data_IF_142381673295
#
_entry.id   IF_142381673295
#
_cell.length_a   1.000
_cell.length_b   1.000
_cell.length_c   1.000
_cell.angle_alpha   90.00
_cell.angle_beta   90.00
_cell.angle_gamma   90.00
#
_symmetry.space_group_name_H-M   'P 1'
#
loop_
_entity.id
_entity.type
_entity.pdbx_description
1 polymer ?
#
# COMPACT_ATOMS: atom_id res chain seq x y z
N UNK A 1 10.29 -6.24 16.33
CA UNK A 1 9.77 -7.18 16.21
C UNK A 1 10.81 -8.23 15.67
N UNK A 2 11.24 -9.01 15.37
CA UNK A 2 12.03 -10.04 14.48
C UNK A 2 11.79 -10.56 13.18
N UNK A 3 12.36 -10.37 12.52
CA UNK A 3 12.28 -10.39 11.00
C UNK A 3 12.46 -12.48 10.65
N UNK A 4 11.83 -12.74 9.84
CA UNK A 4 12.34 -13.87 9.33
C UNK A 4 13.08 -13.88 8.32
N UNK A 5 14.19 -14.34 8.15
CA UNK A 5 15.22 -14.07 7.24
C UNK A 5 15.58 -15.63 6.16
N UNK A 6 14.81 -16.64 6.74
CA UNK A 6 14.42 -17.93 5.61
C UNK A 6 13.36 -18.17 5.88
N UNK A 7 12.65 -19.28 4.95
CA UNK A 7 11.31 -19.87 4.69
C UNK A 7 10.22 -19.48 4.54
N UNK A 8 8.86 -20.02 5.07
CA UNK A 8 7.95 -19.32 4.80
C UNK A 8 7.35 -18.85 6.56
N UNK A 9 6.81 -17.61 6.01
CA UNK A 9 6.40 -16.91 6.96
C UNK A 9 4.72 -16.66 7.28
N UNK A 10 4.49 -16.37 8.35
CA UNK A 10 2.68 -15.81 8.47
C UNK A 10 2.77 -14.33 8.26
N UNK A 11 1.61 -14.52 7.60
CA UNK A 11 1.40 -12.85 6.99
C UNK A 11 1.25 -11.27 8.36
N UNK A 12 1.01 -11.79 9.42
CA UNK A 12 1.09 -10.68 10.53
C UNK A 12 2.64 -10.09 10.59
N UNK A 13 3.41 -10.88 10.47
CA UNK A 13 5.05 -10.02 10.24
C UNK A 13 4.69 -9.19 9.28
N UNK A 14 4.29 -8.52 8.45
CA UNK A 14 4.22 -7.82 7.42
C UNK A 14 4.05 -6.11 8.64
N UNK A 15 4.49 -5.26 8.49
CA UNK A 15 3.89 -4.14 9.25
C UNK A 15 3.80 -2.47 8.14
N UNK A 16 2.74 -2.09 8.21
CA UNK A 16 2.70 -0.94 7.65
C UNK A 16 2.60 0.64 8.54
N UNK A 17 2.91 1.15 7.67
CA UNK A 17 3.41 3.22 7.98
C UNK A 17 2.64 3.67 7.29
N UNK A 18 2.30 5.05 7.80
CA UNK A 18 1.56 5.91 7.18
C UNK A 18 2.24 7.28 7.55
N UNK A 19 2.73 8.43 6.91
CA UNK A 19 2.98 9.50 7.44
C UNK A 19 1.67 10.76 8.02
N UNK A 20 1.49 10.45 9.06
CA UNK A 20 0.87 11.04 9.50
C UNK A 20 0.71 13.14 9.25
N UNK A 21 1.99 13.36 9.36
CA UNK A 21 2.21 14.99 9.67
C UNK A 21 1.83 15.72 8.18
N UNK A 22 1.77 16.88 8.15
CA UNK A 22 0.99 18.07 7.31
C UNK A 22 2.21 18.25 6.28
N UNK A 23 1.86 18.46 5.20
CA UNK A 23 2.47 18.68 3.97
C UNK A 23 3.50 19.86 4.17
N UNK A 24 5.02 19.35 3.92
CA UNK A 24 5.88 20.14 4.39
C UNK A 24 6.43 19.78 5.43
N UNK A 25 5.64 19.34 6.82
CA UNK A 25 6.47 19.23 7.72
C UNK A 25 7.27 18.24 8.15
N UNK A 26 8.34 17.72 8.83
CA UNK A 26 8.98 16.72 9.38
C UNK A 26 7.84 15.43 9.19
N UNK A 27 8.19 14.40 8.32
CA UNK A 27 7.40 13.34 8.43
C UNK A 27 7.48 12.47 9.70
N UNK A 28 6.52 11.68 10.01
CA UNK A 28 5.99 11.27 11.15
C UNK A 28 5.39 10.14 10.52
N UNK A 29 6.27 9.33 10.61
CA UNK A 29 5.68 7.59 10.23
C UNK A 29 5.18 6.62 11.66
N UNK A 30 3.97 6.10 11.75
CA UNK A 30 2.62 5.79 12.34
C UNK A 30 2.24 4.35 11.32
N UNK A 31 2.28 3.78 12.43
CA UNK A 31 2.11 2.16 12.51
C UNK A 31 0.38 2.45 12.40
N UNK A 32 -0.84 1.94 11.43
CA UNK A 32 -1.84 1.32 11.59
C UNK A 32 -2.15 0.32 12.38
N UNK A 33 -3.06 0.73 13.66
CA UNK A 33 -3.50 -0.38 14.41
C UNK A 33 -4.62 -1.18 13.63
N UNK A 34 -4.78 -2.51 14.19
CA UNK A 34 -5.87 -3.21 13.63
C UNK A 34 -6.15 -3.45 12.01
N UNK A 35 -4.93 -3.51 11.71
CA UNK A 35 -5.37 -3.81 10.29
C UNK A 35 -5.13 -5.80 10.18
N UNK A 36 -5.87 -6.51 9.22
CA UNK A 36 -6.28 -7.82 9.25
C UNK A 36 -6.28 -8.14 8.42
N UNK A 37 -6.15 -7.93 7.38
CA UNK A 37 -5.82 -7.84 5.50
C UNK A 37 -5.11 -7.49 4.48
N UNK A 38 -4.31 -8.14 3.84
CA UNK A 38 -4.21 -7.35 3.10
C UNK A 38 -3.85 -7.82 1.63
N UNK A 39 -3.87 -7.23 0.36
CA UNK A 39 -3.29 -7.96 -0.36
C UNK A 39 -2.52 -6.68 -1.79
N UNK A 40 -1.90 -7.30 -2.30
CA UNK A 40 -0.82 -6.23 -3.26
C UNK A 40 -1.43 -6.85 -5.14
N UNK A 41 -2.09 -5.90 -5.52
CA UNK A 41 -1.91 -6.00 -6.88
C UNK A 41 -0.85 -5.26 -8.27
N UNK A 42 0.16 -5.83 -8.91
CA UNK A 42 0.88 -5.33 -9.72
C UNK A 42 0.02 -5.16 -10.98
N UNK A 43 -0.21 -3.88 -11.73
CA UNK A 43 -0.89 -3.83 -12.84
C UNK A 43 0.17 -2.94 -13.48
N UNK A 44 0.52 -4.34 -14.89
CA UNK A 44 1.74 -4.38 -15.46
C UNK A 44 1.80 -4.05 -17.02
N UNK A 45 1.82 -3.12 -18.13
CA UNK A 45 1.83 -2.99 -19.48
C UNK A 45 2.53 -3.83 -20.23
N UNK A 46 2.49 -4.76 -20.79
CA UNK A 46 3.37 -5.15 -21.44
C UNK A 46 2.87 -4.89 -23.25
N UNK A 47 4.31 -4.10 -23.45
CA UNK A 47 3.68 -3.84 -25.05
C UNK A 47 4.49 -5.19 -26.10
N UNK A 48 3.77 -5.75 -27.22
CA UNK A 48 4.00 -6.66 -27.78
C UNK A 48 4.32 -6.31 -29.38
N UNK A 49 5.37 -6.88 -30.27
CA UNK A 49 5.37 -6.43 -32.05
C UNK A 49 5.88 -8.16 -32.13
N UNK A 50 5.74 -7.87 -33.86
CA UNK A 50 6.13 -9.67 -34.32
C UNK A 50 7.19 -8.67 -34.99
N UNK A 51 8.12 -8.71 -34.88
CA UNK A 51 9.70 -8.30 -35.74
C UNK A 51 9.81 -9.13 -37.01
N UNK A 52 10.39 -8.87 -38.24
CA UNK A 52 9.98 -9.21 -39.30
C UNK A 52 11.94 -10.82 -39.17
N UNK A 53 12.42 -10.59 -38.77
CA UNK A 53 13.69 -11.37 -38.28
C UNK A 53 13.19 -12.77 -37.41
N UNK A 54 11.97 -12.86 -36.76
CA UNK A 54 11.21 -13.18 -35.89
C UNK A 54 9.99 -14.02 -36.44
N UNK A 55 10.10 -14.23 -37.90
CA UNK A 55 9.34 -14.62 -38.71
C UNK A 55 7.70 -15.27 -38.34
N UNK A 56 7.18 -13.92 -37.43
CA UNK A 56 5.68 -14.15 -36.90
C UNK A 56 5.71 -14.41 -35.83
N UNK A 57 6.56 -14.69 -34.91
CA UNK A 57 6.90 -14.84 -33.35
C UNK A 57 6.68 -13.41 -32.37
N UNK A 58 5.94 -13.55 -31.84
CA UNK A 58 5.79 -12.43 -30.67
C UNK A 58 7.11 -12.01 -29.60
N UNK A 59 7.42 -10.56 -29.67
CA UNK A 59 8.68 -10.19 -28.68
C UNK A 59 7.81 -9.14 -27.81
N UNK A 60 7.83 -9.30 -26.52
CA UNK A 60 7.71 -8.72 -25.67
C UNK A 60 8.18 -8.37 -24.77
N UNK A 61 7.74 -6.54 -24.05
CA UNK A 61 8.84 -5.67 -23.29
C UNK A 61 7.79 -5.42 -22.28
N UNK A 62 8.12 -5.51 -20.99
CA UNK A 62 7.21 -5.10 -20.34
C UNK A 62 7.90 -3.12 -19.63
N UNK A 63 6.65 -2.85 -20.36
CA UNK A 63 6.90 -1.04 -20.42
C UNK A 63 6.50 -0.13 -18.82
N UNK A 64 4.99 -0.47 -18.29
CA UNK A 64 4.67 -0.04 -17.56
C UNK A 64 3.99 -0.65 -16.40
N UNK A 65 4.12 0.06 -14.88
CA UNK A 65 4.13 -1.10 -13.87
C UNK A 65 3.44 0.21 -12.86
N UNK A 66 2.08 -0.39 -12.16
CA UNK A 66 1.86 0.61 -11.03
C UNK A 66 2.01 -0.74 -9.77
N UNK A 67 1.87 -0.40 -8.37
CA UNK A 67 1.52 -1.37 -7.51
C UNK A 67 0.25 -0.80 -6.69
N UNK A 68 -0.97 -1.58 -6.27
CA UNK A 68 -1.65 -1.50 -5.51
C UNK A 68 -2.27 -2.33 -4.03
N UNK A 69 -1.87 -1.84 -2.81
CA UNK A 69 -2.28 -2.65 -1.63
C UNK A 69 -3.78 -2.12 -1.06
N UNK A 70 -4.38 -3.41 -1.03
CA UNK A 70 -5.62 -3.49 -0.76
C UNK A 70 -5.78 -3.77 0.66
N UNK A 71 -5.74 -2.94 2.05
CA UNK A 71 -5.96 -2.91 3.15
C UNK A 71 -7.35 -3.11 3.47
N UNK A 72 -7.56 -4.06 4.80
CA UNK A 72 -9.07 -4.20 5.41
C UNK A 72 -8.37 -4.21 7.10
N UNK A 73 -8.76 -3.25 7.77
CA UNK A 73 -8.68 -3.17 9.07
C UNK A 73 -9.91 -2.77 9.87
N UNK A 74 -10.06 -2.97 11.29
CA UNK A 74 -11.11 -2.50 12.08
C UNK A 74 -10.75 -0.88 12.07
N UNK A 75 -11.82 0.19 12.38
CA UNK A 75 -12.05 1.40 12.75
C UNK A 75 -11.03 1.44 14.21
N UNK A 76 -10.04 2.01 14.73
CA UNK A 76 -9.50 2.07 15.53
C UNK A 76 -9.52 3.54 16.37
N UNK A 77 -10.22 3.92 16.77
CA UNK A 77 -10.30 5.38 17.44
C UNK A 77 -9.55 5.78 18.36
N UNK A 78 -8.62 6.80 18.06
CA UNK A 78 -7.61 7.33 18.87
C UNK A 78 -5.98 6.65 18.44
N UNK A 79 -5.93 5.63 17.28
CA UNK A 79 -4.78 5.64 17.33
C UNK A 79 -4.33 6.19 15.77
N UNK A 80 -3.21 6.67 15.91
CA UNK A 80 -2.86 7.65 15.04
C UNK A 80 -2.78 7.75 13.34
N UNK A 81 -1.82 6.84 13.10
CA UNK A 81 -2.65 5.70 11.91
C UNK A 81 -3.87 5.64 11.00
N UNK A 82 -4.39 4.79 12.07
CA UNK A 82 -6.03 4.33 11.88
C UNK A 82 -6.87 5.88 11.62
N UNK A 83 -6.76 6.53 12.83
CA UNK A 83 -7.52 7.91 12.33
C UNK A 83 -7.25 9.16 11.54
N UNK A 84 -5.99 8.77 11.22
CA UNK A 84 -5.40 9.57 9.91
C UNK A 84 -5.86 9.28 8.69
N UNK A 85 -5.96 7.72 8.34
CA UNK A 85 -6.15 7.16 7.17
C UNK A 85 -8.37 7.72 6.80
N UNK A 86 -8.81 7.30 7.91
CA UNK A 86 -10.11 7.78 8.15
C UNK A 86 -10.41 9.08 8.07
N UNK A 87 -9.80 10.43 8.32
CA UNK A 87 -9.39 11.37 8.07
C UNK A 87 -9.77 11.63 6.39
N UNK A 88 -8.34 10.75 5.87
CA UNK A 88 -8.80 11.09 4.44
C UNK A 88 -9.88 10.80 2.97
N UNK A 89 -10.70 10.06 4.30
CA UNK A 89 -12.27 9.77 3.21
C UNK A 89 -12.71 11.11 3.00
N UNK A 90 -12.48 12.01 3.68
CA UNK A 90 -13.55 13.56 2.92
C UNK A 90 -12.33 14.15 2.57
N UNK A 91 -11.40 14.20 2.10
CA UNK A 91 -10.47 14.94 1.07
C UNK A 91 -10.31 13.84 0.06
N UNK A 92 -9.96 15.46 -1.11
CA UNK A 92 -9.16 14.96 -2.21
C UNK A 92 -8.02 15.45 -2.66
N UNK A 93 -7.72 15.25 -4.35
CA UNK A 93 -6.54 15.68 -4.72
C UNK A 93 -5.73 15.69 -4.02
N UNK A 94 -4.47 16.29 -3.76
CA UNK A 94 -3.02 15.91 -3.08
C UNK A 94 -3.47 15.90 -1.52
N UNK A 95 -4.37 16.26 -1.23
CA UNK A 95 -4.72 16.29 0.09
C UNK A 95 -4.30 14.57 0.87
N UNK A 96 -4.67 13.87 -0.13
CA UNK A 96 -4.63 12.18 0.06
C UNK A 96 -3.57 11.85 -0.25
N UNK A 97 -2.57 12.56 -1.03
CA UNK A 97 -0.82 11.69 -0.69
C UNK A 97 -0.56 11.59 0.14
N UNK A 98 0.47 10.73 0.68
CA UNK A 98 0.94 10.61 2.09
C UNK A 98 2.28 9.28 1.41
N UNK A 99 3.47 9.47 2.13
CA UNK A 99 3.94 8.56 2.10
C UNK A 99 3.60 7.52 3.26
N UNK A 100 3.89 6.13 2.27
CA UNK A 100 3.71 4.93 2.75
C UNK A 100 4.90 3.74 3.30
N UNK A 101 4.92 3.08 4.33
CA UNK A 101 5.82 2.41 4.24
C UNK A 101 5.41 0.63 4.57
N UNK A 102 5.54 -0.10 3.68
CA UNK A 102 5.29 -1.59 3.77
C UNK A 102 6.75 -2.47 3.81
N UNK A 103 6.81 -3.28 5.13
CA UNK A 103 8.29 -3.54 5.87
C UNK A 103 7.80 -5.18 5.92
N UNK A 104 8.33 -5.61 4.77
CA UNK A 104 8.22 -7.40 4.83
C UNK A 104 8.88 -8.00 6.23
N UNK A 105 8.77 -8.87 6.41
CA UNK A 105 9.30 -9.90 7.95
C UNK A 105 10.67 -10.12 7.49
N UNK A 106 10.99 -10.26 6.34
CA UNK A 106 12.58 -10.53 6.37
C UNK A 106 13.59 -9.14 6.31
N UNK A 107 13.05 -7.67 6.64
CA UNK A 107 13.71 -6.28 7.08
C UNK A 107 13.06 -5.91 5.83
N UNK A 108 13.13 -5.99 4.33
CA UNK A 108 13.08 -5.45 3.12
C UNK A 108 12.16 -4.13 3.36
N UNK A 109 11.95 -2.74 3.27
CA UNK A 109 11.21 -1.78 3.39
C UNK A 109 11.02 -1.61 1.55
N UNK A 110 9.44 -1.48 1.52
CA UNK A 110 9.20 -0.93 0.43
C UNK A 110 8.57 0.84 0.83
N UNK A 111 9.26 1.80 0.42
CA UNK A 111 8.74 3.06 0.56
C UNK A 111 7.59 3.63 -0.37
N UNK A 112 6.56 4.02 -0.34
CA UNK A 112 5.91 4.63 -1.14
C UNK A 112 6.07 6.33 -1.39
N UNK A 113 6.37 6.71 -1.60
CA UNK A 113 6.40 8.67 -1.86
C UNK A 113 5.29 9.13 -2.47
N UNK A 114 4.96 9.98 -1.28
CA UNK A 114 3.12 10.50 -2.02
C UNK A 114 2.46 9.51 -2.40
N UNK A 115 2.34 8.45 -2.19
CA UNK A 115 1.05 7.67 -2.29
C UNK A 115 -0.28 7.95 -2.38
N UNK A 116 -1.17 7.70 -3.40
CA UNK A 116 -2.46 7.79 -3.43
C UNK A 116 -3.45 7.02 -2.29
N UNK A 117 -4.46 7.32 -1.00
CA UNK A 117 -4.82 6.70 -0.20
C UNK A 117 -5.88 6.82 -0.78
N UNK A 118 -6.69 5.70 -1.58
CA UNK A 118 -8.04 5.60 -1.48
C UNK A 118 -9.12 4.97 -0.61
N UNK A 119 -9.51 5.83 0.51
CA UNK A 119 -9.95 4.99 1.57
C UNK A 119 -11.36 4.93 0.80
N UNK A 120 -11.80 3.44 0.77
CA UNK A 120 -13.55 3.21 0.45
C UNK A 120 -14.15 3.14 1.77
N UNK A 121 -14.20 2.89 2.70
CA UNK A 121 -15.44 2.44 4.16
C UNK A 121 -14.54 3.07 5.18
N UNK A 122 -15.00 3.40 6.28
CA UNK A 122 -14.74 3.85 7.22
C UNK A 122 -16.26 3.70 8.31
N UNK A 123 -16.73 2.73 8.14
CA UNK A 123 -17.36 2.06 9.72
C UNK A 123 -18.57 1.52 9.38
N UNK A 124 -19.46 1.12 8.18
CA UNK A 124 -20.42 0.28 7.43
C UNK A 124 -20.57 -0.91 7.96
N UNK A 125 -21.76 -1.29 8.40
CA UNK A 125 -21.59 -2.87 8.62
C UNK A 125 -22.97 -3.22 9.48
N UNK A 126 -23.67 -4.51 9.69
CA UNK A 126 -24.29 -4.92 10.65
C UNK A 126 -24.34 -4.56 11.93
N UNK A 127 -25.26 -3.97 12.89
CA UNK A 127 -25.47 -3.49 14.40
C UNK A 127 -23.54 -4.32 15.31
N UNK A 128 -23.96 -5.52 14.90
CA UNK A 128 -23.27 -6.14 15.77
C UNK A 128 -22.26 -6.43 15.10
N UNK A 129 -21.68 -6.08 14.06
CA UNK A 129 -20.44 -6.03 12.99
C UNK A 129 -19.43 -5.24 13.49
N UNK A 130 -18.14 -5.44 13.92
CA UNK A 130 -16.89 -4.25 14.17
C UNK A 130 -16.91 -3.53 12.83
N UNK A 131 -16.69 -2.41 13.41
CA UNK A 131 -16.91 -1.25 11.96
C UNK A 131 -15.89 -1.47 11.63
N UNK A 132 -15.54 -1.84 10.30
CA UNK A 132 -14.50 -1.75 8.92
C UNK A 132 -13.46 -0.37 9.06
N UNK A 133 -12.18 -0.52 8.38
CA UNK A 133 -11.76 0.72 7.87
C UNK A 133 -10.96 0.37 6.47
N UNK A 134 -11.53 0.68 5.53
CA UNK A 134 -11.20 -0.45 4.27
C UNK A 134 -10.33 1.48 3.28
N UNK A 135 -9.44 0.56 2.78
CA UNK A 135 -8.62 1.66 1.90
C UNK A 135 -7.44 0.87 1.03
N UNK A 136 -7.15 1.87 -0.46
CA UNK A 136 -6.27 1.47 -1.08
C UNK A 136 -4.69 2.29 -0.97
N UNK A 137 -3.58 2.22 -1.12
CA UNK A 137 -2.69 2.12 -1.56
C UNK A 137 -2.52 2.21 -2.75
N UNK A 138 -2.19 3.56 -3.57
CA UNK A 138 -1.82 3.32 -5.26
C UNK A 138 -0.26 3.95 -5.07
N UNK A 139 0.12 3.36 -5.51
CA UNK A 139 1.57 3.82 -6.09
C UNK A 139 1.73 5.06 -6.67
N UNK A 140 2.35 6.56 -6.70
CA UNK A 140 2.51 7.49 -7.46
C UNK A 140 3.86 7.89 -8.13
N UNK A 141 4.37 6.89 -8.80
CA UNK A 141 5.92 6.66 -9.45
C UNK A 141 6.32 5.69 -8.83
N UNK A 142 7.89 5.03 -8.61
CA UNK A 142 8.33 3.84 -8.55
C UNK A 142 8.44 4.07 -6.97
N UNK A 143 8.19 2.91 -6.40
CA UNK A 143 8.60 3.31 -5.07
C UNK A 143 10.01 2.59 -4.81
N UNK A 144 10.26 2.87 -3.51
CA UNK A 144 11.59 2.87 -3.47
C UNK A 144 11.95 1.89 -2.42
N UNK A 145 12.63 0.45 -3.18
CA UNK A 145 13.03 -0.67 -2.27
C UNK A 145 14.14 -0.57 -1.52
N UNK A 146 14.23 -0.91 -0.30
CA UNK A 146 15.26 -1.25 0.14
C UNK A 146 15.60 -2.36 1.23
N UNK A 147 16.76 -2.92 0.54
CA UNK A 147 16.61 -4.27 1.21
C UNK A 147 17.17 -4.48 2.80
N UNK A 148 17.16 -5.88 3.05
CA UNK A 148 17.32 -5.85 4.76
C UNK A 148 19.14 -5.78 4.58
#
# INVERSE_FOLDING_TARGET
>A
MAGTTSGVYPCYENQFKINTAASGATASMQSIADCETFSVSFDNGVEEWKPFEHEGWTRRLLTAKSVTISVTAKRNVGDAGNDYVAGLAWKNGRDVETDFQWTFPDGTVVAFNSAVINVTNIGSGDSTAVAPLEFEVLSNGKPTVTPA
#
